data_IF_940969110928
#
_entry.id   IF_940969110928
#
_cell.length_a   1.000
_cell.length_b   1.000
_cell.length_c   1.000
_cell.angle_alpha   90.00
_cell.angle_beta   90.00
_cell.angle_gamma   90.00
#
_symmetry.space_group_name_H-M   'P 1'
#
loop_
_entity.id
_entity.type
_entity.pdbx_description
1 polymer ?
#
# COMPACT_ATOMS: atom_id res chain seq x y z
N UNK A 1 -3.63 -10.91 -14.09
CA UNK A 1 -3.46 -9.66 -14.64
C UNK A 1 -3.05 -8.44 -13.52
N UNK A 2 -2.16 -9.13 -12.49
CA UNK A 2 -2.21 -7.76 -11.31
C UNK A 2 -1.00 -8.08 -10.49
N UNK A 3 -0.05 -8.26 -11.29
CA UNK A 3 1.72 -7.75 -11.17
C UNK A 3 1.60 -6.67 -11.65
N UNK A 4 1.10 -6.37 -13.01
CA UNK A 4 1.18 -5.04 -13.48
C UNK A 4 0.77 -4.11 -12.72
N UNK A 5 -0.45 -3.94 -11.85
CA UNK A 5 -0.62 -2.59 -11.22
C UNK A 5 -0.31 -2.92 -9.85
N UNK A 6 0.51 -3.79 -9.78
CA UNK A 6 1.38 -3.63 -8.46
C UNK A 6 2.63 -2.56 -8.94
N UNK A 7 3.26 -3.41 -10.33
CA UNK A 7 4.05 -2.74 -11.04
C UNK A 7 3.48 -0.86 -10.63
N UNK A 8 2.27 -0.38 -11.46
CA UNK A 8 2.22 0.79 -11.57
C UNK A 8 2.09 1.30 -10.46
N UNK A 9 1.62 0.75 -9.27
CA UNK A 9 1.68 1.77 -7.87
C UNK A 9 2.77 1.70 -7.88
N UNK A 10 4.25 0.89 -7.17
CA UNK A 10 5.22 1.23 -7.01
C UNK A 10 6.23 2.30 -7.84
N UNK A 11 6.03 2.01 -9.04
CA UNK A 11 6.11 3.39 -10.23
C UNK A 11 5.29 4.69 -9.76
N UNK A 12 4.43 4.75 -9.39
CA UNK A 12 3.41 6.02 -9.03
C UNK A 12 4.03 6.34 -7.62
N UNK A 13 4.53 5.70 -6.70
CA UNK A 13 5.21 5.57 -5.17
C UNK A 13 6.48 5.91 -5.19
N UNK A 14 7.10 5.55 -6.46
CA UNK A 14 8.47 6.00 -6.88
C UNK A 14 8.89 7.45 -7.19
N UNK A 15 7.78 7.91 -8.38
CA UNK A 15 7.76 9.14 -8.94
C UNK A 15 7.52 10.04 -7.88
N UNK A 16 6.60 9.41 -6.70
CA UNK A 16 6.03 10.43 -5.80
C UNK A 16 7.37 10.49 -4.38
N UNK A 17 8.44 9.89 -4.94
CA UNK A 17 9.36 9.67 -3.65
C UNK A 17 9.33 8.86 -2.96
N UNK A 18 8.77 7.91 -3.10
CA UNK A 18 8.79 6.65 -2.00
C UNK A 18 9.95 6.10 -2.58
N UNK A 19 10.04 4.64 -1.35
CA UNK A 19 11.39 3.94 -1.51
C UNK A 19 10.54 2.40 -0.76
N UNK A 20 10.26 1.77 -1.54
CA UNK A 20 9.70 0.21 -1.14
C UNK A 20 11.61 -0.16 -0.09
N UNK A 21 11.21 -0.51 1.50
CA UNK A 21 12.45 -0.76 2.39
C UNK A 21 12.11 -2.70 1.64
N UNK A 22 13.25 -3.26 2.00
CA UNK A 22 13.62 -4.56 2.18
C UNK A 22 13.18 -5.36 3.50
N UNK A 23 13.15 -6.41 3.64
CA UNK A 23 13.12 -6.76 5.28
C UNK A 23 14.19 -6.95 6.19
N UNK A 24 15.51 -6.30 5.50
CA UNK A 24 16.60 -6.01 6.07
C UNK A 24 16.47 -4.45 6.46
N UNK A 25 15.95 -3.65 5.84
CA UNK A 25 15.33 -2.25 6.20
C UNK A 25 14.25 -2.02 7.22
N UNK A 26 13.33 -3.20 6.63
CA UNK A 26 12.00 -2.83 7.60
C UNK A 26 11.19 -4.19 8.25
N UNK A 27 11.19 -4.75 9.66
CA UNK A 27 10.70 -5.96 9.75
C UNK A 27 9.30 -6.41 9.47
N UNK A 28 8.42 -5.58 8.81
CA UNK A 28 7.13 -5.85 8.30
C UNK A 28 7.31 -5.92 6.88
N UNK A 29 8.04 -5.31 6.10
CA UNK A 29 8.71 -5.73 5.11
C UNK A 29 8.70 -6.95 4.68
N UNK A 30 7.60 -7.64 3.63
CA UNK A 30 7.69 -9.30 2.47
C UNK A 30 9.27 -9.25 2.11
N UNK A 31 9.91 -10.46 2.23
CA UNK A 31 10.74 -10.56 1.84
C UNK A 31 10.61 -10.82 0.13
N UNK A 32 9.77 -11.50 -0.31
CA UNK A 32 9.64 -10.83 -1.96
C UNK A 32 7.95 -10.02 -1.62
N UNK A 33 8.03 -8.53 -2.51
CA UNK A 33 7.09 -7.51 -2.72
C UNK A 33 5.90 -8.32 -3.41
N UNK A 34 6.24 -8.96 -4.71
CA UNK A 34 5.06 -10.15 -5.58
C UNK A 34 4.85 -11.19 -5.06
N UNK A 35 5.15 -11.93 -3.85
CA UNK A 35 4.59 -12.89 -3.65
C UNK A 35 3.56 -12.80 -2.35
N UNK A 36 2.43 -13.46 -2.03
CA UNK A 36 1.69 -13.68 -1.12
C UNK A 36 2.07 -14.74 -0.04
N UNK A 37 1.80 -13.89 1.17
CA UNK A 37 2.11 -14.46 2.80
C UNK A 37 1.03 -14.88 3.12
N UNK A 38 -0.38 -15.82 3.55
CA UNK A 38 -1.53 -15.71 4.16
C UNK A 38 -2.26 -14.82 4.10
N UNK A 39 -2.74 -14.40 2.25
CA UNK A 39 -3.51 -13.82 1.51
C UNK A 39 -3.15 -12.23 1.33
N UNK A 40 -1.89 -11.72 1.35
CA UNK A 40 -1.19 -10.27 1.60
C UNK A 40 0.08 -10.69 1.52
N UNK A 41 0.39 -9.15 0.61
CA UNK A 41 1.94 -9.19 1.19
C UNK A 41 1.81 -7.34 1.45
N UNK A 42 3.07 -7.27 1.93
CA UNK A 42 3.39 -6.34 3.12
C UNK A 42 4.63 -5.43 2.45
N UNK A 43 4.43 -4.23 2.18
CA UNK A 43 4.89 -3.39 2.01
C UNK A 43 5.65 -2.19 2.51
N UNK A 44 7.11 -2.41 2.81
CA UNK A 44 7.27 -0.82 4.07
C UNK A 44 7.86 0.07 2.73
N UNK A 45 7.08 1.40 2.88
CA UNK A 45 7.58 2.38 1.72
C UNK A 45 8.23 3.33 2.91
N UNK A 46 9.40 4.26 2.54
CA UNK A 46 9.73 5.06 2.96
C UNK A 46 10.31 6.18 1.93
N UNK A 47 9.77 7.91 2.95
CA UNK A 47 9.97 8.81 1.89
C UNK A 47 11.54 9.62 3.03
N UNK A 48 12.33 10.40 1.90
CA UNK A 48 13.56 11.21 2.62
C UNK A 48 12.57 12.41 3.09
N UNK A 49 11.96 13.13 2.58
CA UNK A 49 11.25 14.54 2.84
C UNK A 49 9.76 14.52 2.56
N UNK A 50 9.58 14.57 3.73
CA UNK A 50 9.79 14.60 5.10
C UNK A 50 9.83 13.32 5.39
N UNK A 51 10.58 12.99 6.37
CA UNK A 51 11.19 11.10 6.38
C UNK A 51 9.88 11.05 6.86
N UNK A 52 9.38 9.68 6.58
CA UNK A 52 8.07 8.73 7.03
C UNK A 52 8.44 7.61 6.19
N UNK A 53 8.10 6.58 7.22
CA UNK A 53 7.61 5.31 7.11
C UNK A 53 6.11 4.92 7.05
N UNK A 54 5.62 3.89 5.97
CA UNK A 54 4.41 3.77 6.07
C UNK A 54 4.04 2.14 5.31
N UNK A 55 3.45 1.13 5.73
CA UNK A 55 3.08 -0.07 5.50
C UNK A 55 2.09 0.00 5.00
N UNK A 56 2.14 -0.42 3.83
CA UNK A 56 0.90 -0.76 2.44
C UNK A 56 0.53 -2.30 2.77
N UNK A 57 -0.33 -2.82 3.04
CA UNK A 57 -0.81 -3.83 2.76
C UNK A 57 -1.78 -3.94 1.67
N UNK A 58 -1.39 -5.26 0.51
CA UNK A 58 -1.68 -5.81 -0.30
C UNK A 58 -2.56 -7.16 -0.11
N UNK A 59 -4.28 -6.72 -0.05
CA UNK A 59 -4.65 -7.82 0.71
C UNK A 59 -5.53 -8.68 -0.64
N UNK A 60 -5.53 -10.34 -0.79
CA UNK A 60 -6.06 -11.19 -1.97
C UNK A 60 -6.92 -11.64 -1.16
N UNK A 61 -8.04 -12.12 -2.24
CA UNK A 61 -9.12 -13.02 -2.11
C UNK A 61 -9.35 -14.23 -3.08
N UNK A 62 -9.25 -15.35 -2.73
CA UNK A 62 -9.49 -16.35 -3.64
C UNK A 62 -10.86 -16.65 -3.77
N UNK A 63 -11.14 -17.50 -4.36
CA UNK A 63 -12.73 -17.92 -4.72
C UNK A 63 -13.32 -18.26 -3.32
N UNK A 64 -14.55 -17.76 -3.26
CA UNK A 64 -15.39 -17.50 -2.16
C UNK A 64 -14.47 -17.76 -0.78
N UNK A 65 -14.25 -16.91 -1.07
CA UNK A 65 -13.15 -16.20 0.40
C UNK A 65 -11.93 -16.92 0.77
N UNK A 66 -11.46 -18.36 0.04
CA UNK A 66 -10.19 -19.16 0.29
C UNK A 66 -9.31 -18.56 0.34
N UNK A 67 -8.10 -18.68 1.42
CA UNK A 67 -6.91 -18.37 1.20
C UNK A 67 -6.18 -18.65 -0.25
N UNK A 68 -5.19 -17.52 -0.69
CA UNK A 68 -4.92 -17.92 -2.09
C UNK A 68 -3.54 -17.13 -2.04
N UNK A 69 -2.62 -17.65 -2.69
CA UNK A 69 -1.11 -17.14 -3.43
C UNK A 69 -0.90 -16.47 -4.76
N UNK A 70 -2.07 -16.62 -4.83
CA UNK A 70 -2.11 -15.74 -6.59
C UNK A 70 -2.07 -14.42 -6.46
N UNK A 71 -0.92 -13.66 -7.44
CA UNK A 71 -0.93 -12.07 -7.28
C UNK A 71 -2.61 -11.66 -8.05
N UNK A 72 -3.02 -12.84 -8.80
CA UNK A 72 -4.13 -12.32 -9.88
C UNK A 72 -5.45 -11.85 -8.70
N UNK A 73 -5.43 -12.53 -7.96
CA UNK A 73 -5.74 -12.46 -6.88
C UNK A 73 -6.02 -11.25 -5.54
N UNK A 74 -5.18 -10.44 -5.90
CA UNK A 74 -5.07 -9.23 -4.86
C UNK A 74 -5.79 -8.40 -5.82
N UNK A 75 -6.77 -7.82 -4.35
CA UNK A 75 -8.59 -6.97 -4.47
C UNK A 75 -7.72 -5.47 -4.29
N UNK A 76 -7.27 -5.14 -3.42
CA UNK A 76 -6.65 -3.90 -2.93
C UNK A 76 -5.44 -3.80 -1.92
N UNK A 77 -5.14 -2.23 -1.86
CA UNK A 77 -3.78 -1.86 -1.31
C UNK A 77 -4.71 -1.21 -0.04
N UNK A 78 -4.34 -1.16 1.03
CA UNK A 78 -4.34 -0.30 2.32
C UNK A 78 -3.67 -0.02 3.10
N UNK A 79 -3.49 1.24 3.56
CA UNK A 79 -2.26 1.91 4.42
C UNK A 79 -2.88 1.23 5.78
N UNK A 80 -1.64 0.40 6.44
CA UNK A 80 -1.45 0.34 7.55
C UNK A 80 -1.94 0.89 9.08
N UNK A 81 -2.87 0.96 9.29
CA UNK A 81 -3.29 2.14 10.46
C UNK A 81 -4.25 3.54 10.25
N UNK A 82 -4.32 3.29 8.82
CA UNK A 82 -5.47 3.96 8.60
C UNK A 82 -6.63 3.55 7.24
N UNK A 83 -7.61 4.22 7.17
CA UNK A 83 -9.20 3.56 6.20
C UNK A 83 -8.81 4.45 4.80
N UNK A 84 -7.24 4.36 4.50
CA UNK A 84 -6.87 4.70 3.11
C UNK A 84 -6.79 3.37 1.98
N UNK A 85 -7.61 3.25 1.19
CA UNK A 85 -7.37 2.07 0.18
C UNK A 85 -7.50 2.27 -1.19
N UNK A 86 -6.49 1.06 -2.00
CA UNK A 86 -6.92 1.53 -3.54
C UNK A 86 -7.49 0.35 -3.91
N UNK A 87 -8.82 0.30 -4.62
CA UNK A 87 -8.90 -0.89 -5.20
C UNK A 87 -8.36 -1.23 -6.46
N UNK A 88 -7.83 -2.03 -6.97
CA UNK A 88 -7.15 -2.47 -8.34
C UNK A 88 -8.06 -2.77 -9.15
N UNK A 89 -8.76 -1.74 -9.81
CA UNK A 89 -9.88 -1.94 -10.81
C UNK A 89 -9.09 -2.81 -12.17
N UNK A 90 -9.88 -2.57 -13.09
CA UNK A 90 -9.58 -2.79 -14.47
C UNK A 90 -8.66 -1.62 -14.98
N UNK A 91 -7.12 -2.09 -15.18
CA UNK A 91 -6.34 -0.93 -16.33
C UNK A 91 -6.45 -0.20 -16.99
N UNK A 92 -7.31 -0.84 -18.12
CA UNK A 92 -7.82 -0.40 -19.33
C UNK A 92 -8.54 1.17 -18.92
N UNK A 93 -9.49 1.19 -17.63
CA UNK A 93 -10.10 2.22 -17.58
C UNK A 93 -9.43 3.46 -16.86
N UNK A 94 -9.76 4.75 -17.42
CA UNK A 94 -9.22 5.95 -16.99
C UNK A 94 -8.65 6.07 -15.70
N UNK A 95 -10.44 5.54 -14.95
CA UNK A 95 -10.72 5.53 -13.56
C UNK A 95 -9.24 4.91 -12.44
N UNK A 96 -8.46 3.69 -13.01
CA UNK A 96 -7.37 3.11 -12.75
C UNK A 96 -6.07 4.30 -12.14
N UNK A 97 -6.14 4.70 -13.43
CA UNK A 97 -5.04 5.92 -12.96
C UNK A 97 -5.32 6.84 -12.21
N UNK A 98 -6.79 7.68 -12.32
CA UNK A 98 -7.23 8.64 -11.24
C UNK A 98 -7.14 8.14 -9.98
N UNK A 99 -7.59 6.83 -9.65
CA UNK A 99 -7.59 6.10 -8.06
C UNK A 99 -6.17 6.49 -7.94
N UNK A 100 -5.00 5.57 -8.69
CA UNK A 100 -4.21 5.42 -7.89
C UNK A 100 -3.00 6.77 -7.96
N UNK A 101 -3.31 7.82 -8.64
CA UNK A 101 -2.58 8.92 -8.23
C UNK A 101 -3.69 9.93 -7.20
N UNK A 102 -4.82 9.62 -7.21
CA UNK A 102 -5.40 10.25 -5.82
C UNK A 102 -4.70 9.69 -4.57
N UNK A 103 -4.92 8.23 -4.53
CA UNK A 103 -4.15 7.37 -3.43
C UNK A 103 -2.94 7.83 -3.19
N UNK A 104 -2.11 7.95 -4.25
CA UNK A 104 -0.58 8.40 -3.86
C UNK A 104 -0.59 9.68 -2.98
N UNK A 105 -0.92 10.75 -3.65
CA UNK A 105 -1.08 12.32 -3.28
C UNK A 105 -1.98 11.76 -1.67
N UNK A 106 -2.79 11.08 -1.19
CA UNK A 106 -3.58 11.02 0.17
C UNK A 106 -2.48 10.76 0.89
N UNK A 107 -1.45 10.00 0.56
CA UNK A 107 -0.24 8.96 1.51
C UNK A 107 0.76 10.27 1.79
N UNK A 108 0.52 11.78 1.12
CA UNK A 108 1.71 12.74 0.74
C UNK A 108 0.95 13.48 1.40
N UNK A 109 -0.50 13.77 1.80
CA UNK A 109 -1.53 15.06 2.19
C UNK A 109 -1.90 14.79 3.63
N UNK A 110 -1.53 13.04 4.48
CA UNK A 110 -2.29 12.68 5.80
C UNK A 110 -1.11 13.32 7.07
N UNK A 111 -0.48 14.25 6.61
CA UNK A 111 0.24 14.83 7.87
C UNK A 111 -0.01 15.85 8.08
N UNK A 112 -1.35 16.69 7.76
CA UNK A 112 -2.16 17.59 8.11
C UNK A 112 -3.01 17.87 9.57
N UNK A 113 -3.31 17.01 9.76
CA UNK A 113 -4.46 16.05 10.87
C UNK A 113 -3.96 15.41 12.28
N UNK A 114 -2.46 15.53 12.68
CA UNK A 114 -2.20 14.40 13.74
C UNK A 114 -1.62 15.34 14.76
N UNK A 115 -2.02 15.99 15.33
CA UNK A 115 -1.91 17.04 16.53
C UNK A 115 -3.02 16.84 17.24
N UNK A 116 -2.68 15.83 18.71
CA UNK A 116 -3.30 16.15 19.83
C UNK A 116 -4.39 16.23 20.14
N UNK A 117 -5.32 15.13 20.70
CA UNK A 117 -6.05 15.33 22.32
C UNK A 117 -6.37 14.02 23.05
N UNK A 118 -5.67 13.86 24.12
CA UNK A 118 -6.27 13.90 25.24
C UNK A 118 -5.54 13.41 26.20
N UNK A 119 -4.79 14.02 27.14
CA UNK A 119 -3.65 13.88 28.65
C UNK A 119 -4.77 13.42 29.52
N UNK A 120 -3.83 12.16 29.97
CA UNK A 120 -4.25 11.64 31.36
C UNK A 120 -3.84 12.66 32.25
N UNK A 121 -4.64 13.56 33.55
CA UNK A 121 -3.95 13.37 34.54
C UNK A 121 -5.55 13.08 35.42
N UNK A 122 -5.80 12.24 35.92
CA UNK A 122 -5.84 12.30 37.85
C UNK A 122 -5.69 11.65 38.78
#
# INVERSE_FOLDING_TARGET
MTRQRMEDLLEALGAAGWRLLDEREHPKASPDPFVLEDDAVTWAMSRADPPVVIELQLCAFGDLGEPTRRLRDVLYCQVVGRDERLYFTKRARPEWRESLMTFVRRLDSSRRGGHEDEQDPT
#
